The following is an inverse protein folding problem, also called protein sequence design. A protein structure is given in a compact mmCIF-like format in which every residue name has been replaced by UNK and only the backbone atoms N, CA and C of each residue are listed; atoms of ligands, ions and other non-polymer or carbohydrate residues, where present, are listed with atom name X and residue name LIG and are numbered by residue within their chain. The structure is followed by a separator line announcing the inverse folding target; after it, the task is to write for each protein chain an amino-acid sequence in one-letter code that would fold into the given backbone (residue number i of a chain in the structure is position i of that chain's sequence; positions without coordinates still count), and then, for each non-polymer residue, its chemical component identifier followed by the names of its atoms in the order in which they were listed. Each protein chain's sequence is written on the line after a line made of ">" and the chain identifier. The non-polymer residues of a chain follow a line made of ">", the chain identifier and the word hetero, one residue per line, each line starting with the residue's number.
data_IF_337489145281
#
_entry.id   IF_337489145281
#
_cell.length_a   1.000
_cell.length_b   1.000
_cell.length_c   1.000
_cell.angle_alpha   90.00
_cell.angle_beta   90.00
_cell.angle_gamma   90.00
#
_symmetry.space_group_name_H-M   'P 1'
#
loop_
_entity.id
_entity.type
_entity.pdbx_description
1 polymer ?
#
# COMPACT_ATOMS: atom_id res chain seq x y z
N UNK A 1 -0.35 2.31 -29.80
CA UNK A 1 0.11 3.23 -30.72
C UNK A 1 1.42 3.57 -31.08
N UNK A 2 2.23 4.76 -30.08
CA UNK A 2 3.60 5.33 -29.90
C UNK A 2 4.95 3.68 -30.81
N UNK A 3 4.13 2.93 -29.50
CA UNK A 3 5.30 1.93 -29.73
C UNK A 3 5.37 1.04 -31.18
N UNK A 4 4.00 1.11 -31.62
CA UNK A 4 4.55 0.21 -33.25
C UNK A 4 4.49 0.96 -33.87
N UNK A 5 4.66 2.18 -34.38
CA UNK A 5 5.53 3.20 -35.38
C UNK A 5 7.03 3.29 -35.22
N UNK A 6 7.46 2.95 -33.80
CA UNK A 6 8.78 3.12 -33.28
C UNK A 6 9.15 1.94 -33.16
N UNK A 7 8.70 0.71 -32.97
CA UNK A 7 9.15 -0.64 -33.47
C UNK A 7 9.49 -0.90 -35.31
N UNK A 8 8.16 -0.40 -35.72
CA UNK A 8 8.23 -0.41 -37.52
C UNK A 8 9.26 0.40 -38.13
N UNK A 9 9.70 1.48 -36.88
CA UNK A 9 10.93 2.29 -37.77
C UNK A 9 12.39 1.82 -37.46
N UNK A 10 12.50 1.32 -36.50
CA UNK A 10 13.33 0.58 -35.64
C UNK A 10 14.06 -0.88 -36.66
N UNK A 11 12.99 -1.51 -36.83
CA UNK A 11 12.72 -2.76 -38.12
C UNK A 11 13.79 -2.14 -39.29
N UNK A 12 12.86 -0.72 -39.43
CA UNK A 12 12.64 -0.37 -40.98
C UNK A 12 14.49 -0.05 -41.29
N UNK A 13 14.59 0.73 -40.22
CA UNK A 13 16.19 1.02 -40.61
C UNK A 13 17.33 -0.05 -40.18
N UNK A 14 17.11 -0.91 -39.44
CA UNK A 14 18.10 -2.67 -39.86
C UNK A 14 17.93 -2.87 -41.51
N UNK A 15 16.70 -3.17 -41.90
CA UNK A 15 16.57 -3.68 -43.22
C UNK A 15 17.48 -2.45 -44.38
N UNK A 16 17.27 -0.92 -43.70
CA UNK A 16 18.01 -0.37 -44.90
C UNK A 16 19.46 -0.92 -44.85
N UNK A 17 20.02 -0.74 -43.61
CA UNK A 17 21.09 -1.23 -42.91
C UNK A 17 21.90 -2.75 -43.67
N UNK A 18 20.75 -3.37 -44.20
CA UNK A 18 21.16 -4.57 -44.92
C UNK A 18 21.19 -6.06 -43.48
N UNK A 19 20.98 -5.30 -42.35
CA UNK A 19 21.47 -6.15 -41.08
C UNK A 19 20.35 -7.58 -41.22
N UNK A 20 18.81 -6.92 -41.79
CA UNK A 20 17.54 -8.08 -41.61
C UNK A 20 17.32 -7.89 -43.08
N UNK A 21 16.46 -8.96 -43.51
CA UNK A 21 16.00 -9.24 -44.95
C UNK A 21 14.39 -8.61 -44.10
N UNK A 22 13.62 -7.95 -45.44
CA UNK A 22 12.02 -7.65 -45.65
C UNK A 22 11.71 -8.72 -44.87
N UNK A 23 11.70 -9.81 -45.39
CA UNK A 23 11.25 -11.15 -44.85
C UNK A 23 11.19 -11.58 -43.69
N UNK A 24 12.26 -11.03 -43.14
CA UNK A 24 13.01 -11.53 -41.56
C UNK A 24 12.03 -10.40 -40.39
N UNK A 25 12.04 -9.37 -41.49
CA UNK A 25 11.26 -8.10 -40.75
C UNK A 25 9.98 -8.12 -40.66
N UNK A 26 9.28 -8.96 -41.40
CA UNK A 26 7.75 -9.07 -41.15
C UNK A 26 7.30 -10.34 -40.14
N UNK A 27 8.31 -11.10 -40.42
CA UNK A 27 8.39 -12.40 -39.77
C UNK A 27 8.49 -12.17 -37.93
N UNK A 28 9.45 -11.06 -37.22
CA UNK A 28 9.55 -10.81 -36.40
C UNK A 28 8.37 -9.20 -35.97
N UNK A 29 8.06 -8.62 -37.14
CA UNK A 29 6.45 -7.75 -36.88
C UNK A 29 5.51 -8.95 -36.30
N UNK A 30 5.31 -10.17 -36.99
CA UNK A 30 4.30 -11.11 -36.87
C UNK A 30 4.18 -11.94 -35.44
N UNK A 31 5.18 -11.80 -35.27
CA UNK A 31 5.57 -12.73 -34.18
C UNK A 31 5.52 -11.83 -33.07
N UNK A 32 6.07 -10.44 -32.79
CA UNK A 32 5.38 -9.28 -31.84
C UNK A 32 4.15 -9.16 -31.40
N UNK A 33 3.54 -8.89 -33.35
CA UNK A 33 2.01 -9.12 -33.12
C UNK A 33 1.36 -10.35 -32.41
N UNK A 34 1.86 -11.69 -32.37
CA UNK A 34 1.83 -12.85 -31.49
C UNK A 34 1.43 -12.64 -30.58
N UNK A 35 3.01 -12.02 -29.62
CA UNK A 35 2.92 -12.08 -28.43
C UNK A 35 2.83 -10.65 -28.02
N UNK A 36 1.86 -9.81 -28.42
CA UNK A 36 1.11 -8.83 -27.80
C UNK A 36 0.01 -9.39 -27.47
N UNK A 37 -0.48 -9.12 -26.11
CA UNK A 37 -1.98 -9.22 -25.81
C UNK A 37 -2.61 -8.74 -26.77
N UNK A 38 -3.16 -9.21 -27.26
CA UNK A 38 -4.79 -8.82 -28.69
C UNK A 38 -5.51 -7.46 -27.98
N UNK A 39 -5.06 -6.52 -28.35
CA UNK A 39 -6.53 -5.60 -28.35
C UNK A 39 -7.54 -5.75 -27.72
N UNK A 40 -7.75 -5.74 -26.24
CA UNK A 40 -9.17 -6.66 -25.46
C UNK A 40 -10.06 -6.70 -26.54
N UNK A 41 -10.89 -7.74 -26.95
CA UNK A 41 -11.87 -7.44 -27.01
C UNK A 41 -12.91 -7.13 -26.07
N UNK A 42 -13.92 -6.39 -26.82
CA UNK A 42 -14.88 -5.81 -26.10
C UNK A 42 -15.86 -6.84 -25.04
N UNK A 43 -15.72 -8.17 -25.36
CA UNK A 43 -15.81 -9.13 -24.28
C UNK A 43 -14.78 -9.07 -22.94
N UNK A 44 -13.80 -9.06 -23.28
CA UNK A 44 -12.61 -8.73 -21.54
C UNK A 44 -13.19 -7.67 -21.15
N UNK A 45 -13.14 -6.84 -21.69
CA UNK A 45 -14.03 -4.87 -21.24
C UNK A 45 -15.06 -5.35 -20.22
N UNK A 46 -16.04 -6.10 -21.08
CA UNK A 46 -17.65 -5.92 -20.35
C UNK A 46 -17.01 -7.27 -18.73
N UNK A 47 -16.48 -8.14 -19.36
CA UNK A 47 -15.66 -9.09 -18.38
C UNK A 47 -15.30 -8.51 -17.53
N UNK A 48 -14.36 -7.20 -17.33
CA UNK A 48 -13.46 -6.40 -16.34
C UNK A 48 -14.30 -5.68 -15.92
N UNK A 49 -15.51 -5.07 -16.00
CA UNK A 49 -16.56 -3.74 -15.41
C UNK A 49 -17.01 -5.16 -15.00
N UNK A 50 -18.06 -5.89 -15.73
CA UNK A 50 -18.79 -6.65 -14.40
C UNK A 50 -17.87 -7.18 -13.49
N UNK A 51 -16.61 -7.71 -13.65
CA UNK A 51 -15.94 -8.06 -12.75
C UNK A 51 -16.19 -7.13 -11.70
N UNK A 52 -15.17 -6.11 -11.90
CA UNK A 52 -15.66 -4.46 -10.94
C UNK A 52 -16.65 -3.88 -10.41
N UNK A 53 -17.92 -4.44 -11.33
CA UNK A 53 -19.06 -4.05 -10.63
C UNK A 53 -19.50 -4.91 -9.97
N UNK A 54 -19.15 -6.53 -10.03
CA UNK A 54 -19.29 -7.28 -9.04
C UNK A 54 -18.91 -7.12 -7.60
N UNK A 55 -17.73 -6.98 -7.67
CA UNK A 55 -16.61 -7.11 -6.38
C UNK A 55 -17.31 -5.69 -5.57
N UNK A 56 -17.57 -4.48 -6.56
CA UNK A 56 -18.29 -3.36 -5.59
C UNK A 56 -19.55 -3.82 -5.21
N UNK A 57 -20.30 -4.34 -5.91
CA UNK A 57 -21.52 -5.06 -5.64
C UNK A 57 -21.84 -5.93 -4.54
N UNK A 58 -20.73 -6.63 -3.97
CA UNK A 58 -20.53 -7.31 -3.11
C UNK A 58 -20.03 -6.91 -2.00
N UNK A 59 -19.05 -6.28 -2.14
CA UNK A 59 -18.48 -5.14 -1.09
C UNK A 59 -20.27 -4.49 -0.50
N UNK A 60 -20.87 -3.57 -1.27
CA UNK A 60 -21.50 -2.70 -1.05
C UNK A 60 -22.89 -3.58 -0.34
N UNK A 61 -23.17 -5.05 -0.71
CA UNK A 61 -24.25 -5.90 -0.48
C UNK A 61 -23.31 -6.40 1.01
N UNK A 62 -21.80 -6.63 1.30
CA UNK A 62 -21.57 -7.06 2.82
C UNK A 62 -22.01 -5.78 3.30
N UNK A 63 -21.42 -4.31 3.22
CA UNK A 63 -21.67 -3.42 4.28
C UNK A 63 -23.21 -3.40 4.07
N UNK A 64 -24.30 -3.46 3.08
CA UNK A 64 -25.57 -2.94 3.81
C UNK A 64 -26.60 -4.11 4.58
N UNK A 65 -25.78 -5.66 4.53
CA UNK A 65 -26.35 -6.71 5.14
C UNK A 65 -25.68 -6.56 6.63
N UNK A 66 -24.25 -6.16 7.09
CA UNK A 66 -23.89 -5.73 8.08
C UNK A 66 -24.46 -4.47 8.75
N UNK A 67 -24.95 -3.73 8.03
CA UNK A 67 -26.02 -2.00 8.69
C UNK A 67 -27.50 -2.88 9.19
N UNK A 68 -28.06 -3.56 7.66
CA UNK A 68 -29.54 -3.76 8.13
C UNK A 68 -29.76 -5.34 8.98
N UNK A 69 -29.39 -6.01 9.17
CA UNK A 69 -29.71 -7.90 9.43
C UNK A 69 -28.72 -7.81 10.80
N UNK A 70 -27.39 -6.76 10.71
CA UNK A 70 -26.72 -7.47 11.76
C UNK A 70 -27.41 -7.45 13.55
N UNK A 71 -27.79 -6.57 13.70
CA UNK A 71 -28.52 -6.19 15.08
C UNK A 71 -29.81 -7.14 15.24
N UNK A 72 -30.02 -7.75 14.31
CA UNK A 72 -31.60 -8.73 14.14
C UNK A 72 -30.76 -10.81 13.76
N UNK A 73 -29.71 -10.58 13.78
CA UNK A 73 -28.73 -11.67 13.06
C UNK A 73 -29.03 -12.55 15.12
N UNK A 74 -29.12 -13.63 14.92
CA UNK A 74 -28.30 -14.27 16.66
C UNK A 74 -26.78 -14.50 16.48
N UNK A 75 -26.22 -14.46 17.10
CA UNK A 75 -24.97 -14.44 17.00
C UNK A 75 -24.16 -15.62 15.96
N UNK A 76 -25.19 -16.88 15.99
CA UNK A 76 -24.44 -18.11 14.89
C UNK A 76 -25.24 -17.80 14.00
N UNK A 77 -26.19 -16.75 13.70
CA UNK A 77 -26.20 -15.82 12.78
C UNK A 77 -25.20 -15.39 11.53
N UNK A 78 -24.81 -14.50 12.53
CA UNK A 78 -23.45 -13.51 12.01
C UNK A 78 -22.47 -14.36 11.70
N UNK A 79 -21.88 -15.74 12.98
CA UNK A 79 -21.04 -16.43 12.75
C UNK A 79 -20.67 -17.30 10.98
N UNK A 80 -21.83 -17.77 11.37
CA UNK A 80 -22.28 -18.99 9.92
C UNK A 80 -22.30 -17.89 8.29
N UNK A 81 -23.10 -16.76 8.42
CA UNK A 81 -23.00 -16.09 7.43
C UNK A 81 -21.29 -14.83 7.14
N UNK A 82 -20.76 -14.58 8.19
CA UNK A 82 -19.24 -14.28 7.94
C UNK A 82 -18.18 -15.61 7.53
N UNK A 83 -18.30 -16.81 8.02
CA UNK A 83 -17.72 -18.29 7.47
C UNK A 83 -17.93 -17.81 5.93
N UNK A 84 -18.99 -18.28 5.44
CA UNK A 84 -19.65 -18.68 3.90
C UNK A 84 -18.92 -17.60 3.79
N UNK A 85 -18.89 -16.05 3.79
CA UNK A 85 -18.45 -15.16 2.94
C UNK A 85 -16.79 -15.26 3.27
N UNK A 86 -16.38 -15.45 4.06
CA UNK A 86 -14.55 -15.56 4.39
C UNK A 86 -14.21 -16.98 3.43
N UNK A 87 -15.03 -18.16 3.71
CA UNK A 87 -14.59 -19.62 2.44
C UNK A 87 -14.91 -18.95 1.25
N UNK A 88 -15.79 -18.10 0.66
CA UNK A 88 -16.72 -18.32 -0.66
C UNK A 88 -15.67 -16.95 -1.37
N UNK A 89 -14.96 -15.84 -0.40
CA UNK A 89 -13.99 -14.99 -0.97
C UNK A 89 -12.61 -15.88 -1.19
N UNK A 90 -12.14 -16.54 -0.36
CA UNK A 90 -10.56 -17.25 -0.41
C UNK A 90 -11.17 -18.22 -1.75
N UNK A 91 -11.84 -18.93 -1.44
CA UNK A 91 -12.10 -20.31 -2.72
C UNK A 91 -11.91 -19.08 -4.52
N UNK A 92 -12.78 -18.02 -3.92
CA UNK A 92 -13.15 -17.36 -5.45
C UNK A 92 -11.65 -16.61 -5.57
N UNK A 93 -10.90 -16.09 -4.89
CA UNK A 93 -9.37 -15.59 -4.29
C UNK A 93 -8.69 -16.53 -5.11
N UNK A 94 -8.41 -18.11 -5.18
CA UNK A 94 -7.76 -18.96 -5.70
C UNK A 94 -7.81 -19.25 -6.52
N UNK A 95 -9.01 -19.68 -6.99
CA UNK A 95 -9.49 -19.36 -8.50
C UNK A 95 -8.73 -18.26 -9.33
N UNK A 96 -9.44 -17.50 -8.92
CA UNK A 96 -9.33 -16.12 -10.15
C UNK A 96 -7.24 -16.22 -9.96
N UNK A 97 -6.52 -16.42 -8.92
CA UNK A 97 -5.13 -16.95 -9.16
C UNK A 97 -4.78 -17.78 -9.92
N UNK A 98 -5.48 -18.42 -10.32
CA UNK A 98 -5.38 -19.69 -11.31
C UNK A 98 -5.02 -21.21 -10.33
N UNK A 99 -6.01 -21.34 -9.31
CA UNK A 99 -5.87 -22.26 -8.05
C UNK A 99 -4.39 -22.20 -7.35
N UNK A 100 -4.61 -23.88 -6.76
CA UNK A 100 -3.19 -23.76 -5.88
C UNK A 100 -1.67 -23.71 -6.53
N UNK A 101 -1.38 -23.99 -7.79
CA UNK A 101 -0.19 -23.88 -8.53
C UNK A 101 -0.19 -22.44 -8.59
N UNK A 102 -0.87 -21.44 -8.60
CA UNK A 102 -0.73 -19.94 -9.15
C UNK A 102 -0.56 -19.12 -7.78
N UNK A 103 -0.81 -19.60 -6.45
CA UNK A 103 -0.28 -19.06 -5.09
C UNK A 103 1.11 -19.37 -5.04
N UNK A 104 1.88 -18.15 -4.21
CA UNK A 104 2.55 -18.70 -3.41
C UNK A 104 4.24 -18.42 -4.25
N UNK A 105 3.54 -17.67 -5.74
CA UNK A 105 4.52 -17.65 -6.73
C UNK A 105 4.95 -16.52 -6.75
N UNK A 106 6.95 -16.47 -6.31
CA UNK A 106 7.02 -14.94 -5.85
C UNK A 106 6.93 -13.85 -7.28
N UNK A 107 7.25 -14.31 -8.66
CA UNK A 107 7.19 -13.51 -9.70
C UNK A 107 6.00 -13.24 -10.24
N UNK A 108 5.16 -13.75 -9.87
CA UNK A 108 3.36 -13.91 -10.47
C UNK A 108 2.72 -12.99 -9.53
N UNK A 109 3.40 -11.91 -9.20
CA UNK A 109 2.53 -10.25 -8.68
C UNK A 109 1.29 -10.25 -9.30
N UNK A 110 0.15 -9.64 -8.51
CA UNK A 110 -1.17 -9.27 -9.27
C UNK A 110 -0.79 -8.20 -10.61
N UNK A 111 -0.34 -8.75 -11.36
CA UNK A 111 -0.14 -7.95 -12.75
C UNK A 111 -1.16 -7.67 -13.46
N UNK A 112 -2.12 -9.00 -13.38
CA UNK A 112 -3.21 -9.51 -13.72
C UNK A 112 -4.41 -9.18 -13.13
N UNK A 113 -5.58 -8.45 -14.40
CA UNK A 113 -6.71 -8.43 -13.80
C UNK A 113 -7.01 -9.00 -12.26
N UNK A 114 -7.32 -10.32 -13.41
CA UNK A 114 -7.76 -11.74 -12.26
C UNK A 114 -6.79 -11.93 -10.73
N UNK A 115 -5.86 -11.68 -11.03
CA UNK A 115 -4.56 -11.74 -9.84
C UNK A 115 -4.95 -10.28 -8.80
N UNK A 116 -5.43 -8.98 -9.58
CA UNK A 116 -5.80 -7.64 -8.47
C UNK A 116 -7.35 -8.05 -7.74
N UNK A 117 -8.25 -8.69 -8.79
CA UNK A 117 -9.41 -9.35 -7.93
C UNK A 117 -9.26 -10.20 -7.20
N UNK A 118 -8.10 -11.31 -7.50
CA UNK A 118 -7.61 -11.72 -6.02
C UNK A 118 -7.26 -11.41 -4.96
N UNK A 119 -6.62 -10.47 -4.89
CA UNK A 119 -5.75 -9.77 -4.23
C UNK A 119 -7.03 -9.11 -2.84
N UNK A 120 -7.76 -8.47 -3.48
CA UNK A 120 -9.32 -8.04 -3.12
C UNK A 120 -10.00 -8.76 -2.37
N UNK A 121 -10.40 -10.13 -3.24
CA UNK A 121 -10.86 -10.94 -2.30
C UNK A 121 -10.44 -11.79 -1.23
N UNK A 122 -8.90 -11.36 -1.04
CA UNK A 122 -8.24 -12.35 -0.10
C UNK A 122 -8.43 -11.15 1.22
N UNK A 123 -8.03 -9.81 1.05
CA UNK A 123 -8.11 -8.55 1.98
C UNK A 123 -9.65 -8.86 2.09
N UNK A 124 -10.63 -8.67 1.56
CA UNK A 124 -11.91 -9.19 2.20
C UNK A 124 -12.34 -10.39 3.17
N UNK A 125 -11.76 -11.60 2.53
CA UNK A 125 -11.80 -12.61 3.28
C UNK A 125 -10.86 -12.43 4.81
N UNK A 126 -9.72 -11.44 4.66
CA UNK A 126 -9.39 -11.16 5.90
C UNK A 126 -10.10 -10.81 6.96
N UNK A 127 -10.48 -9.86 6.37
CA UNK A 127 -12.02 -8.35 7.35
C UNK A 127 -12.83 -9.50 7.90
N UNK A 128 -13.37 -10.74 6.74
CA UNK A 128 -14.30 -11.17 7.57
C UNK A 128 -13.63 -12.50 8.31
N UNK A 129 -12.42 -12.86 8.50
CA UNK A 129 -11.77 -13.21 9.51
C UNK A 129 -11.17 -12.78 10.99
N UNK A 130 -11.25 -11.28 10.54
CA UNK A 130 -11.33 -10.47 11.73
C UNK A 130 -12.64 -10.02 12.26
N UNK A 131 -13.56 -10.07 11.23
CA UNK A 131 -15.22 -10.03 12.31
C UNK A 131 -15.50 -11.21 13.42
N UNK A 132 -14.88 -12.64 12.29
CA UNK A 132 -15.18 -13.67 13.21
C UNK A 132 -14.50 -14.05 14.51
N UNK A 133 -13.03 -13.47 14.53
CA UNK A 133 -12.31 -13.81 15.73
C UNK A 133 -13.22 -13.11 16.68
N UNK A 134 -13.36 -11.19 16.18
CA UNK A 134 -13.79 -10.45 17.12
C UNK A 134 -15.00 -10.85 17.80
N UNK A 135 -16.00 -11.46 17.09
CA UNK A 135 -17.34 -12.37 17.67
C UNK A 135 -17.23 -13.29 18.70
N UNK A 136 -16.20 -14.42 18.01
CA UNK A 136 -15.98 -15.51 18.98
C UNK A 136 -15.42 -14.28 20.51
N UNK A 137 -14.44 -13.67 20.18
CA UNK A 137 -13.56 -13.35 21.76
C UNK A 137 -14.42 -12.48 22.19
N UNK A 138 -15.20 -11.76 22.13
CA UNK A 138 -16.46 -10.88 23.05
C UNK A 138 -17.40 -12.01 23.19
N UNK A 139 -17.82 -12.73 23.19
CA UNK A 139 -18.34 -14.42 23.54
C UNK A 139 -18.03 -14.73 25.14
N UNK A 140 -16.58 -15.41 24.82
CA UNK A 140 -15.99 -16.13 25.67
C UNK A 140 -15.32 -14.70 26.61
N UNK A 141 -15.66 -13.77 26.50
CA UNK A 141 -15.53 -13.16 27.93
C UNK A 141 -14.01 -12.24 27.24
N UNK A 142 -13.19 -12.57 26.48
CA UNK A 142 -11.49 -12.60 26.16
C UNK A 142 -11.17 -11.25 26.69
N UNK A 143 -10.35 -10.90 27.54
CA UNK A 143 -9.82 -10.05 27.80
C UNK A 143 -9.37 -9.29 26.53
N UNK A 144 -9.49 -8.12 26.03
CA UNK A 144 -8.83 -7.40 24.67
C UNK A 144 -9.23 -8.16 23.57
N UNK A 145 -10.65 -8.57 23.50
CA UNK A 145 -11.35 -9.30 22.32
C UNK A 145 -11.08 -8.52 20.66
N UNK A 146 -10.81 -7.25 21.11
CA UNK A 146 -10.68 -6.65 19.25
C UNK A 146 -9.10 -6.79 19.19
N UNK A 147 -8.11 -6.67 19.73
CA UNK A 147 -6.74 -6.99 19.83
C UNK A 147 -6.52 -8.46 18.89
N UNK A 148 -7.55 -9.86 19.66
CA UNK A 148 -7.21 -10.88 19.01
C UNK A 148 -7.85 -10.35 17.97
N UNK A 149 -9.35 -9.63 17.58
CA UNK A 149 -9.69 -9.66 15.89
C UNK A 149 -8.50 -9.26 15.51
N UNK A 150 -8.11 -7.94 15.41
CA UNK A 150 -6.92 -7.35 14.98
C UNK A 150 -5.57 -8.12 14.18
N UNK A 151 -5.27 -9.09 15.36
CA UNK A 151 -4.45 -9.72 15.25
C UNK A 151 -4.62 -10.80 13.82
N UNK A 152 -6.08 -11.57 14.48
CA UNK A 152 -6.26 -12.72 13.26
C UNK A 152 -6.43 -11.74 12.09
N UNK A 153 -6.63 -10.74 11.89
CA UNK A 153 -6.74 -9.96 10.66
C UNK A 153 -5.47 -9.63 9.78
N UNK A 154 -4.84 -9.85 10.90
CA UNK A 154 -2.67 -9.25 10.26
C UNK A 154 -2.40 -10.62 9.99
N UNK A 155 -2.21 -11.69 10.71
CA UNK A 155 -2.43 -13.25 10.28
C UNK A 155 -3.03 -13.09 8.76
N UNK A 156 -4.64 -13.38 8.13
CA UNK A 156 -4.77 -13.36 7.33
C UNK A 156 -4.36 -12.23 5.99
N UNK A 157 -4.32 -11.42 6.03
CA UNK A 157 -3.65 -10.18 5.85
C UNK A 157 -2.01 -10.08 5.52
N UNK A 158 -1.27 -11.09 5.89
CA UNK A 158 -0.09 -11.50 5.60
C UNK A 158 -0.42 -12.66 5.01
N UNK A 159 -0.65 -13.75 5.21
CA UNK A 159 -1.56 -15.35 4.53
C UNK A 159 -1.51 -14.72 3.14
N UNK A 160 -2.55 -14.03 3.19
CA UNK A 160 -3.21 -13.16 1.60
C UNK A 160 -2.20 -12.51 0.64
N UNK A 161 -1.36 -11.40 1.97
CA UNK A 161 -0.04 -11.49 0.88
C UNK A 161 1.16 -12.35 0.47
N UNK A 162 1.22 -12.78 1.30
CA UNK A 162 2.52 -14.05 1.14
C UNK A 162 1.89 -15.36 -0.07
N UNK A 163 0.48 -15.32 -0.50
CA UNK A 163 -0.27 -16.24 -0.79
C UNK A 163 -0.48 -15.53 -2.38
N UNK A 164 -0.12 -14.39 -2.54
CA UNK A 164 -0.63 -13.12 -3.62
C UNK A 164 0.08 -11.47 -3.41
N UNK A 165 1.61 -11.93 -3.71
CA UNK A 165 2.13 -10.23 -3.40
C UNK A 165 1.50 -9.29 -4.40
N UNK A 166 0.68 -8.48 -3.51
CA UNK A 166 -0.17 -7.54 -4.30
C UNK A 166 0.02 -5.93 -3.34
N UNK A 167 -0.33 -4.86 -3.84
CA UNK A 167 -0.76 -3.83 -3.14
C UNK A 167 -1.40 -3.95 -2.07
N UNK A 168 -3.18 -3.71 -2.87
CA UNK A 168 -4.11 -4.39 -1.58
C UNK A 168 -3.72 -4.78 -0.43
N UNK A 169 -3.07 -6.21 -0.88
CA UNK A 169 -2.53 -7.09 0.52
C UNK A 169 -1.49 -6.55 1.69
N UNK A 170 -0.40 -5.62 0.40
CA UNK A 170 0.54 -4.98 1.20
C UNK A 170 -0.11 -3.71 2.21
N UNK A 171 -0.88 -3.30 1.71
CA UNK A 171 -1.67 -2.30 2.79
C UNK A 171 -2.99 -2.89 3.72
N UNK A 172 -3.15 -3.66 3.25
CA UNK A 172 -3.78 -4.82 4.24
C UNK A 172 -3.31 -5.15 5.69
N UNK A 173 -1.83 -5.35 5.12
CA UNK A 173 -1.26 -6.09 6.42
C UNK A 173 -0.61 -4.79 7.10
N UNK A 174 -0.21 -3.78 6.32
CA UNK A 174 0.43 -2.57 7.24
C UNK A 174 -0.78 -2.11 7.84
N UNK A 175 -1.70 -1.55 7.23
CA UNK A 175 -3.35 -1.20 8.89
C UNK A 175 -3.05 -1.99 9.74
N UNK A 176 -3.37 -3.63 9.33
CA UNK A 176 -3.79 -4.25 10.73
C UNK A 176 -2.55 -4.41 11.32
N UNK A 177 -1.26 -4.48 11.28
CA UNK A 177 0.06 -4.24 11.45
C UNK A 177 -0.13 -2.97 12.72
N UNK A 178 -0.73 -2.15 12.59
CA UNK A 178 -0.08 -0.61 12.82
C UNK A 178 -1.51 -0.94 14.20
N UNK A 179 -2.89 -1.59 13.61
CA UNK A 179 -3.80 -1.34 15.06
C UNK A 179 -2.97 -2.53 15.50
N UNK A 180 -2.65 -3.70 15.67
CA UNK A 180 -2.18 -4.59 16.16
C UNK A 180 -1.22 -4.11 17.20
N UNK A 181 -0.15 -3.18 16.86
CA UNK A 181 0.92 -3.22 17.28
C UNK A 181 0.25 -1.49 18.35
N UNK A 182 -0.12 -0.77 18.13
CA UNK A 182 -0.99 0.09 18.90
C UNK A 182 -1.61 -0.41 20.02
N UNK A 183 -2.47 -1.06 19.64
CA UNK A 183 -3.53 -2.18 20.45
C UNK A 183 -2.27 -3.17 21.34
N UNK A 184 -1.67 -3.62 20.98
CA UNK A 184 -0.82 -4.20 21.92
C UNK A 184 -0.23 -3.62 23.41
N UNK A 185 0.40 -2.13 22.97
CA UNK A 185 0.89 -1.41 23.47
C UNK A 185 -0.01 -0.66 24.28
N UNK A 186 -1.19 -0.55 24.07
CA UNK A 186 -1.75 0.30 24.86
C UNK A 186 -2.46 -0.23 25.56
N UNK A 187 -2.93 -1.50 25.65
CA UNK A 187 -3.90 -1.99 26.79
C UNK A 187 -3.21 -3.52 27.27
N UNK A 188 -1.96 -3.71 26.67
CA UNK A 188 -1.24 -4.70 27.03
C UNK A 188 -0.35 -4.78 27.77
N UNK A 189 0.44 -3.73 27.75
CA UNK A 189 1.48 -3.39 28.22
C UNK A 189 0.82 -1.56 29.16
N UNK A 190 -0.05 -1.05 29.14
CA UNK A 190 -0.76 -0.03 29.36
C UNK A 190 0.16 0.95 29.48
N UNK A 191 0.95 1.44 27.98
CA UNK A 191 1.71 2.32 27.39
C UNK A 191 1.09 3.74 27.15
N UNK A 192 1.34 4.69 27.68
CA UNK A 192 0.75 6.05 27.20
C UNK A 192 0.93 6.54 25.71
N UNK A 193 0.57 7.43 25.18
CA UNK A 193 0.80 7.76 23.70
C UNK A 193 2.29 7.75 23.70
N UNK A 194 2.93 8.11 24.39
CA UNK A 194 4.66 8.53 23.92
C UNK A 194 4.76 7.22 23.07
N UNK A 195 4.72 5.91 23.95
CA UNK A 195 5.23 5.01 23.67
C UNK A 195 4.16 3.83 22.39
N UNK A 196 3.41 4.55 22.28
CA UNK A 196 2.46 3.82 21.29
C UNK A 196 2.96 4.59 19.96
N UNK A 197 3.14 5.58 19.96
CA UNK A 197 3.99 6.58 18.59
C UNK A 197 5.07 6.07 18.28
N UNK A 198 6.05 5.92 19.60
CA UNK A 198 7.10 5.67 19.22
C UNK A 198 7.43 3.79 18.41
N UNK A 199 6.56 3.01 19.24
CA UNK A 199 6.12 1.87 18.61
C UNK A 199 5.81 1.84 17.39
N UNK A 200 4.90 2.62 16.81
CA UNK A 200 4.46 3.04 15.68
C UNK A 200 5.64 3.55 14.98
N UNK A 201 6.37 4.42 15.10
CA UNK A 201 7.60 4.70 14.24
C UNK A 201 8.87 3.49 14.36
N UNK A 202 8.71 2.56 15.32
CA UNK A 202 9.54 1.53 15.31
C UNK A 202 9.43 0.80 14.45
N UNK A 203 7.40 0.27 13.86
CA UNK A 203 6.94 -0.49 13.25
C UNK A 203 7.20 0.41 11.53
N UNK A 204 7.34 1.83 11.20
CA UNK A 204 7.61 2.09 9.91
C UNK A 204 9.47 1.90 9.65
N UNK A 205 10.12 1.43 11.02
CA UNK A 205 11.59 1.50 10.74
C UNK A 205 11.66 -0.27 10.16
N UNK A 206 10.40 -0.94 10.70
CA UNK A 206 10.69 -2.34 10.64
C UNK A 206 10.11 -2.53 8.69
N UNK A 207 8.87 -1.57 8.40
CA UNK A 207 8.59 -1.39 6.74
C UNK A 207 9.98 -1.19 5.53
N UNK A 208 10.85 0.27 6.29
CA UNK A 208 12.22 0.30 5.67
C UNK A 208 12.72 -0.70 5.09
N UNK A 209 12.89 -1.46 6.72
CA UNK A 209 13.66 -3.00 6.05
C UNK A 209 13.46 -3.95 5.44
N UNK A 210 11.95 -3.93 5.53
CA UNK A 210 11.38 -4.90 4.49
C UNK A 210 11.29 -4.75 3.03
N UNK A 211 11.13 -3.37 2.77
CA UNK A 211 11.42 -2.44 1.61
C UNK A 211 12.83 -2.81 0.91
N UNK A 212 13.79 -2.62 1.69
CA UNK A 212 15.09 -2.31 1.33
C UNK A 212 15.84 -3.94 1.30
N UNK A 213 15.13 -4.97 1.80
CA UNK A 213 15.31 -5.98 1.11
C UNK A 213 14.64 -7.13 0.60
N UNK A 214 13.83 -6.31 -0.15
CA UNK A 214 13.04 -6.29 -1.81
C UNK A 214 12.07 -7.17 -1.32
N UNK A 215 11.42 -7.39 0.01
CA UNK A 215 10.17 -8.24 0.48
C UNK A 215 9.05 -7.60 0.31
N UNK A 216 8.65 -6.14 0.31
CA UNK A 216 8.08 -5.59 -0.22
C UNK A 216 7.41 -5.29 -1.67
N UNK A 217 6.86 -6.13 -2.49
CA UNK A 217 6.36 -5.58 -4.06
C UNK A 217 5.21 -4.88 -3.80
N UNK A 218 4.87 -3.53 -4.69
CA UNK A 218 6.37 -3.19 -4.89
C UNK A 218 6.97 -1.97 -4.15
N UNK A 219 8.57 -2.00 -4.18
CA UNK A 219 9.40 -1.83 -3.02
C UNK A 219 8.74 -0.03 -2.82
N UNK A 220 8.43 0.57 -3.90
CA UNK A 220 7.49 2.11 -3.66
C UNK A 220 6.52 2.09 -3.09
N UNK A 221 5.68 1.38 -2.30
CA UNK A 221 4.81 0.95 -1.50
C UNK A 221 4.99 0.85 -0.45
N UNK A 222 6.02 -0.05 -0.28
CA UNK A 222 6.58 -0.65 1.22
C UNK A 222 7.24 0.76 1.93
N UNK A 223 8.17 1.03 1.05
CA UNK A 223 8.40 2.89 1.16
C UNK A 223 7.42 3.97 1.54
N UNK A 224 6.02 4.29 0.71
CA UNK A 224 5.11 5.17 1.30
C UNK A 224 4.12 4.99 2.82
N UNK A 225 4.27 3.10 2.67
CA UNK A 225 3.83 3.08 4.03
C UNK A 225 4.75 2.86 5.53
N UNK A 226 5.98 2.68 5.22
CA UNK A 226 6.87 3.26 6.09
C UNK A 226 6.59 4.71 6.17
N UNK A 227 6.50 5.46 5.54
CA UNK A 227 7.07 7.06 5.70
C UNK A 227 5.59 7.52 6.80
N UNK A 228 4.28 6.79 5.95
CA UNK A 228 2.91 6.95 6.42
C UNK A 228 3.11 6.56 8.39
N UNK A 229 3.27 5.06 8.27
CA UNK A 229 3.36 4.56 9.90
C UNK A 229 4.27 5.41 10.42
N UNK A 230 5.44 5.75 10.19
CA UNK A 230 6.14 6.72 11.17
C UNK A 230 6.28 7.77 11.00
N UNK A 231 5.33 8.35 10.24
CA UNK A 231 4.51 10.13 10.51
C UNK A 231 3.34 9.69 11.95
N UNK A 232 2.69 8.71 11.40
CA UNK A 232 1.57 8.72 12.16
C UNK A 232 2.47 8.65 13.32
N UNK A 233 2.71 7.34 13.69
CA UNK A 233 3.44 7.32 14.99
C UNK A 233 4.18 8.46 15.89
N UNK A 234 5.03 9.57 14.91
CA UNK A 234 5.65 10.58 15.37
C UNK A 234 4.65 11.71 15.68
N UNK A 235 3.35 11.74 15.44
CA UNK A 235 2.41 12.77 15.39
C UNK A 235 1.79 12.39 16.96
N UNK A 236 1.50 11.03 16.82
CA UNK A 236 0.73 10.45 18.10
C UNK A 236 1.85 10.31 19.39
N UNK A 237 3.17 9.93 18.95
CA UNK A 237 3.96 10.02 20.25
C UNK A 237 4.36 11.77 21.32
N UNK A 238 4.12 12.83 20.30
CA UNK A 238 3.99 14.31 20.47
C UNK A 238 2.54 14.76 21.34
N UNK A 239 1.71 14.23 20.98
CA UNK A 239 0.31 14.79 21.29
C UNK A 239 0.35 15.59 22.59
N UNK A 240 0.34 14.95 23.88
CA UNK A 240 1.23 15.54 24.55
C UNK A 240 2.43 16.48 24.88
N UNK A 241 3.62 16.25 24.21
CA UNK A 241 4.55 16.27 24.18
C UNK A 241 5.49 16.70 22.93
N UNK A 242 5.17 17.81 23.07
CA UNK A 242 5.79 18.76 21.29
C UNK A 242 6.51 18.29 20.94
N UNK A 243 8.01 17.98 21.59
CA UNK A 243 9.43 17.88 21.47
C UNK A 243 9.45 16.36 20.78
N UNK A 244 8.83 15.31 21.28
CA UNK A 244 8.56 14.13 20.67
C UNK A 244 8.21 14.02 18.82
N UNK A 245 7.32 15.02 18.61
CA UNK A 245 6.68 15.23 17.04
C UNK A 245 7.58 15.80 16.56
N UNK A 246 8.37 17.05 17.11
CA UNK A 246 9.33 17.27 15.58
C UNK A 246 11.43 16.26 15.79
N UNK A 247 11.14 15.59 16.82
CA UNK A 247 12.13 14.78 16.78
C UNK A 247 12.36 13.83 15.87
N UNK A 248 11.37 12.88 16.24
CA UNK A 248 10.70 11.18 15.30
C UNK A 248 10.40 12.25 13.69
N UNK A 249 9.64 13.33 13.53
CA UNK A 249 9.45 13.73 12.29
C UNK A 249 10.63 13.91 11.58
N UNK A 250 11.65 14.89 12.52
CA UNK A 250 13.11 15.20 11.68
C UNK A 250 13.86 13.89 11.37
N UNK A 251 13.62 12.85 12.12
CA UNK A 251 14.13 11.30 12.30
C UNK A 251 13.84 10.61 11.00
N UNK A 252 12.62 10.96 10.76
CA UNK A 252 12.08 10.60 9.66
C UNK A 252 12.47 10.95 8.39
N UNK A 253 12.92 12.08 8.44
CA UNK A 253 13.24 12.90 7.53
C UNK A 253 14.83 12.39 6.90
N UNK A 254 15.33 12.43 8.01
CA UNK A 254 16.80 11.74 7.92
C UNK A 254 17.01 10.77 7.04
N UNK A 255 16.19 9.55 8.02
CA UNK A 255 16.17 8.36 7.39
C UNK A 255 15.47 8.16 6.29
N UNK A 256 14.81 8.77 5.37
CA UNK A 256 14.06 9.02 4.15
C UNK A 256 15.38 9.17 3.05
N UNK A 257 16.25 10.61 3.92
CA UNK A 257 17.00 11.08 3.07
C UNK A 257 18.58 10.14 2.69
N UNK A 258 18.70 9.53 3.62
CA UNK A 258 19.74 8.49 3.99
C UNK A 258 19.60 7.72 3.24
N UNK A 259 18.39 6.47 3.47
CA UNK A 259 18.09 5.35 2.48
C UNK A 259 17.99 5.94 1.18
N UNK A 260 17.68 7.16 0.48
CA UNK A 260 17.33 8.06 -0.77
C UNK A 260 18.93 7.57 -1.36
N UNK A 261 20.26 7.88 -0.60
CA UNK A 261 21.71 7.81 -1.42
C UNK A 261 21.98 6.15 -1.49
N UNK A 262 21.44 5.75 -0.95
CA UNK A 262 21.28 3.64 -1.65
C UNK A 262 20.94 3.63 -2.61
N UNK A 263 19.18 3.84 -2.30
CA UNK A 263 18.09 2.98 -3.40
C UNK A 263 17.60 3.90 -4.37
N UNK A 264 17.91 5.45 -4.50
CA UNK A 264 17.53 6.05 -5.36
C UNK A 264 16.06 6.55 -5.51
N UNK A 265 15.55 5.98 -5.11
CA UNK A 265 13.81 5.70 -5.41
C UNK A 265 12.92 7.20 -4.91
N UNK A 266 12.26 8.13 -6.27
CA UNK A 266 11.91 9.38 -5.79
C UNK A 266 10.71 9.61 -4.74
N UNK A 267 10.19 8.45 -4.38
CA UNK A 267 9.26 8.13 -3.01
C UNK A 267 9.84 8.73 -1.41
N UNK A 268 11.69 8.41 -1.53
CA UNK A 268 12.01 8.95 -0.47
C UNK A 268 12.16 10.19 -0.61
N UNK A 269 12.53 10.93 -1.52
CA UNK A 269 12.51 12.40 -1.73
C UNK A 269 11.59 13.14 -1.22
N UNK A 270 10.68 12.63 -1.74
CA UNK A 270 9.18 13.12 -1.51
C UNK A 270 8.71 12.95 -0.23
N UNK A 271 9.03 11.91 0.65
CA UNK A 271 8.28 11.62 2.06
C UNK A 271 9.70 12.27 2.70
N UNK A 272 11.12 12.31 2.35
CA UNK A 272 12.00 13.03 3.60
C UNK A 272 11.53 14.33 3.55
N UNK A 273 11.49 15.32 2.29
CA UNK A 273 10.94 16.41 1.96
C UNK A 273 9.70 17.29 2.85
N UNK A 274 8.70 15.74 2.72
CA UNK A 274 7.04 16.01 3.59
C UNK A 274 7.59 16.06 4.77
N UNK A 275 8.13 15.21 5.39
CA UNK A 275 8.22 15.33 6.63
C UNK A 275 9.32 16.62 7.34
N UNK A 276 10.32 16.87 6.66
CA UNK A 276 11.05 17.69 6.97
C UNK A 276 10.12 19.22 6.76
N UNK A 277 9.42 19.11 6.07
CA UNK A 277 8.58 20.43 5.95
C UNK A 277 7.21 20.94 6.63
N UNK A 278 6.67 19.47 7.22
CA UNK A 278 6.08 19.49 8.26
C UNK A 278 6.85 19.32 9.57
N UNK A 279 7.83 19.33 10.09
CA UNK A 279 8.88 18.94 11.55
C UNK A 279 8.89 21.02 11.54
N UNK A 280 9.75 21.67 9.93
CA UNK A 280 9.80 22.66 10.44
C UNK A 280 8.06 23.35 10.65
N UNK A 281 7.40 23.56 9.41
CA UNK A 281 5.87 24.14 9.86
C UNK A 281 5.10 24.05 11.21
N UNK A 282 5.90 22.90 12.06
CA UNK A 282 5.04 22.85 12.89
C UNK A 282 6.03 23.32 14.36
N UNK A 283 7.15 23.17 14.21
CA UNK A 283 8.23 24.16 15.18
C UNK A 283 7.95 25.54 15.04
N UNK A 284 7.40 26.14 13.73
CA UNK A 284 7.60 27.94 13.65
C UNK A 284 6.19 28.11 14.07
N UNK A 285 5.47 27.16 13.53
CA UNK A 285 3.57 27.67 14.69
C UNK A 285 3.59 27.38 16.12
N UNK A 286 4.25 26.57 16.55
CA UNK A 286 4.41 26.20 18.11
C UNK A 286 5.15 27.62 18.79
N UNK A 287 5.98 27.93 17.83
CA UNK A 287 7.27 29.12 18.67
C UNK A 287 6.94 30.60 18.21
N UNK A 288 5.58 30.49 17.29
CA UNK A 288 5.39 31.83 17.28
C UNK A 288 3.78 32.48 17.80
N UNK A 289 3.90 31.10 19.28
CA UNK A 289 2.58 31.47 19.52
C UNK A 289 1.08 31.43 18.91
N UNK A 290 1.50 30.70 17.58
CA UNK A 290 0.32 30.62 16.64
C UNK A 290 -0.08 31.77 15.75
N UNK A 291 1.03 32.71 16.17
CA UNK A 291 0.76 33.89 14.88
C UNK A 291 1.24 33.67 13.69
N UNK A 292 0.50 34.34 12.61
CA UNK A 292 0.07 34.16 11.18
C UNK A 292 1.73 34.95 10.66
N UNK A 293 2.29 35.55 11.30
CA UNK A 293 3.65 35.48 10.71
C UNK A 293 4.59 34.47 10.87
N UNK A 294 4.69 33.37 11.45
CA UNK A 294 5.40 32.09 11.28
C UNK A 294 5.57 31.48 10.00
N UNK A 295 4.14 31.73 9.40
CA UNK A 295 3.83 30.75 8.47
C UNK A 295 4.34 31.29 7.52
N UNK A 296 4.51 32.99 7.27
CA UNK A 296 4.84 33.86 5.98
C UNK A 296 6.34 33.26 5.69
N UNK A 297 6.78 33.15 6.74
CA UNK A 297 9.23 32.68 7.05
C UNK A 297 8.84 31.74 6.41
N UNK A 298 8.09 30.78 6.63
CA UNK A 298 8.20 29.07 6.00
C UNK A 298 8.58 29.35 4.81
N UNK A 299 6.95 29.53 4.36
CA UNK A 299 6.67 29.82 3.06
C UNK A 299 7.76 30.57 1.81
N UNK A 300 8.67 31.67 2.60
CA UNK A 300 9.62 32.63 1.86
C UNK A 300 10.81 31.57 1.90
N UNK A 301 10.69 30.71 2.84
CA UNK A 301 12.19 30.24 3.13
C UNK A 301 11.98 29.04 2.30
N UNK A 302 10.98 27.99 2.04
CA UNK A 302 10.32 27.28 1.36
C UNK A 302 10.95 27.71 -0.66
N UNK A 303 10.42 29.07 -0.73
CA UNK A 303 10.45 29.35 -1.89
C UNK A 303 11.75 29.33 -2.58
N UNK A 304 12.67 30.10 -1.61
CA UNK A 304 14.19 30.42 -1.59
C UNK A 304 14.89 29.06 -1.99
N UNK A 305 14.99 28.12 -1.15
CA UNK A 305 15.31 26.45 -1.63
C UNK A 305 14.99 26.25 -2.91
N UNK A 306 13.50 26.32 -2.97
CA UNK A 306 12.77 25.47 -4.20
C UNK A 306 13.46 26.62 -6.02
N UNK A 307 13.57 27.86 -5.70
CA UNK A 307 14.07 28.72 -6.44
C UNK A 307 15.71 28.17 -6.62
N UNK A 308 16.64 28.28 -5.50
CA UNK A 308 17.70 27.58 -5.66
C UNK A 308 18.36 26.08 -6.62
N UNK A 309 17.24 25.43 -5.89
CA UNK A 309 17.35 24.03 -6.43
C UNK A 309 16.55 23.95 -8.23
N UNK A 310 16.04 24.58 -8.50
CA UNK A 310 15.38 24.71 -9.89
C UNK A 310 17.04 25.67 -10.77
N UNK A 311 17.32 26.01 -10.06
CA UNK A 311 18.58 27.33 -10.80
C UNK A 311 19.57 26.00 -11.17
N UNK A 312 19.89 25.48 -9.67
CA UNK A 312 21.39 24.51 -10.16
C UNK A 312 21.09 23.39 -10.68
N UNK A 313 19.69 22.24 -11.19
CA UNK A 313 19.09 21.51 -11.85
C UNK A 313 19.20 22.46 -13.59
N UNK A 314 18.97 23.66 -13.40
CA UNK A 314 18.77 24.15 -14.96
C UNK A 314 20.30 24.54 -15.45
N UNK A 315 21.50 24.55 -14.69
CA UNK A 315 22.62 24.36 -15.19
C UNK A 315 23.14 23.33 -15.31
N UNK A 316 22.57 22.03 -14.83
CA UNK A 316 23.26 20.74 -14.61
C UNK A 316 23.08 20.75 -16.50
N UNK A 317 22.05 20.98 -16.92
CA UNK A 317 21.66 20.23 -18.37
C UNK A 317 21.98 21.06 -19.42
N UNK A 318 23.09 22.14 -19.23
CA UNK A 318 23.40 23.24 -20.09
C UNK A 318 25.00 22.70 -20.42
#
# INVERSE_FOLDING_TARGET
>A
MTDERRLGAALGRLVDEGVVTPAQRDAVAAAVAEERPGGGSLTRLFAEIAAYAGAGLVLGGIILLLDSTWDELDRLGQLITLTVLAVGLTVGGMLLAGGRSGLFVRDAGARTVPMRLAAVLFLLAALCVTAIVGTVADENGAEHAWLWAVTAGLVATAVGYAALPSLVGLLGTALFAGLTVGGSLREVVDAGDPWVGIGLVALGGIWFALSRSGHAAPPWAGYSIAIATALIGAQIAGYNQTAWTYTLTVLVAVVCFALYAGDRHGVLIIGGGAALALAVSQSVWDWSDHAAGGALTVLISGAIVLGVGAVLLLRDRG
#
